data_IF_862033454797
#
_entry.id   IF_862033454797
#
_cell.length_a   1.000
_cell.length_b   1.000
_cell.length_c   1.000
_cell.angle_alpha   90.00
_cell.angle_beta   90.00
_cell.angle_gamma   90.00
#
_symmetry.space_group_name_H-M   'P 1'
#
loop_
_entity.id
_entity.type
_entity.pdbx_description
1 polymer ?
#
# COMPACT_ATOMS: atom_id res chain seq x y z
N UNK A 1 9.29 -52.24 27.24
CA UNK A 1 8.24 -51.23 26.90
C UNK A 1 9.33 -50.51 25.81
N UNK A 2 8.77 -50.86 24.75
CA UNK A 2 9.23 -50.19 23.08
C UNK A 2 7.93 -48.77 23.30
N UNK A 3 9.09 -47.42 23.07
CA UNK A 3 8.51 -46.64 23.07
C UNK A 3 8.59 -46.29 21.16
N UNK A 4 7.46 -46.70 20.65
CA UNK A 4 7.24 -46.02 19.44
C UNK A 4 7.95 -44.72 19.19
N UNK A 5 8.62 -44.36 18.40
CA UNK A 5 8.44 -43.61 17.72
C UNK A 5 8.20 -43.48 15.98
N UNK A 6 6.95 -42.97 16.14
CA UNK A 6 6.40 -42.59 14.74
C UNK A 6 6.92 -41.40 14.16
N UNK A 7 8.37 -41.22 13.45
CA UNK A 7 8.42 -40.23 12.73
C UNK A 7 8.02 -39.94 12.17
N UNK A 8 6.73 -39.24 11.81
CA UNK A 8 5.78 -38.62 11.02
C UNK A 8 6.46 -37.72 10.13
N UNK A 9 7.22 -38.38 8.74
CA UNK A 9 8.00 -37.90 7.89
C UNK A 9 6.74 -37.11 6.92
N UNK A 10 6.85 -35.68 7.64
CA UNK A 10 5.67 -34.67 6.58
C UNK A 10 6.74 -34.61 5.25
N UNK A 11 6.72 -34.98 4.17
CA UNK A 11 7.27 -34.39 2.67
C UNK A 11 6.33 -33.17 2.39
N UNK A 12 6.95 -32.31 2.57
CA UNK A 12 6.75 -30.60 1.63
C UNK A 12 6.34 -31.10 0.22
N UNK A 13 4.46 -30.82 0.72
CA UNK A 13 4.04 -31.36 -0.76
C UNK A 13 4.13 -29.85 -1.07
N UNK A 14 4.89 -29.61 -1.97
CA UNK A 14 5.72 -28.78 -3.10
C UNK A 14 4.27 -28.19 -3.12
N UNK A 15 3.99 -26.82 -3.11
CA UNK A 15 2.70 -26.00 -3.79
C UNK A 15 3.58 -25.77 -4.75
N UNK A 16 3.03 -26.17 -6.14
CA UNK A 16 3.50 -25.82 -7.73
C UNK A 16 2.84 -24.67 -7.80
N UNK A 17 3.59 -23.58 -7.76
CA UNK A 17 3.30 -22.53 -8.37
C UNK A 17 3.29 -21.67 -9.70
N UNK A 18 2.06 -20.93 -10.22
CA UNK A 18 1.93 -20.46 -11.22
C UNK A 18 2.25 -19.10 -11.74
N UNK A 19 3.12 -18.67 -12.29
CA UNK A 19 3.28 -16.75 -12.30
C UNK A 19 2.00 -16.00 -12.93
N UNK A 20 1.66 -15.36 -11.92
CA UNK A 20 0.41 -14.05 -12.28
C UNK A 20 0.00 -13.95 -13.44
N UNK A 21 1.07 -14.05 -13.91
CA UNK A 21 1.18 -13.13 -15.41
C UNK A 21 1.45 -14.16 -16.73
N UNK A 22 0.75 -15.87 -16.14
CA UNK A 22 0.74 -16.59 -16.92
C UNK A 22 -0.58 -16.64 -17.84
N UNK A 23 -1.79 -15.74 -17.51
CA UNK A 23 -3.04 -15.94 -18.73
C UNK A 23 -2.42 -14.50 -19.28
N UNK A 24 -1.48 -13.61 -19.05
CA UNK A 24 -1.07 -12.63 -19.83
C UNK A 24 -0.28 -12.99 -20.89
N UNK A 25 0.37 -14.31 -20.97
CA UNK A 25 0.85 -15.29 -21.97
C UNK A 25 2.75 -14.98 -21.52
N UNK A 26 3.17 -15.24 -20.24
CA UNK A 26 4.65 -14.94 -19.41
C UNK A 26 4.73 -16.91 -19.60
N UNK A 27 5.93 -17.10 -20.05
CA UNK A 27 6.52 -18.26 -20.59
C UNK A 27 7.15 -19.10 -19.36
N UNK A 28 7.07 -18.46 -18.09
CA UNK A 28 7.31 -19.20 -17.03
C UNK A 28 6.78 -20.35 -16.97
N UNK A 29 7.77 -21.23 -16.99
CA UNK A 29 6.99 -22.74 -16.06
C UNK A 29 7.05 -23.11 -14.95
N UNK A 30 5.55 -23.98 -14.15
CA UNK A 30 5.37 -24.01 -12.76
C UNK A 30 6.60 -24.48 -12.43
N UNK A 31 6.79 -23.98 -10.96
CA UNK A 31 7.66 -24.15 -10.00
C UNK A 31 7.72 -24.07 -8.56
N UNK A 32 8.50 -24.05 -7.70
CA UNK A 32 8.42 -24.08 -6.41
C UNK A 32 7.52 -22.69 -6.05
N UNK A 33 7.05 -22.37 -5.34
CA UNK A 33 6.76 -20.86 -4.53
C UNK A 33 8.00 -19.75 -4.81
N UNK A 34 8.89 -20.43 -3.85
CA UNK A 34 10.39 -19.84 -4.05
C UNK A 34 10.99 -19.09 -5.09
N UNK A 35 10.81 -19.95 -6.35
CA UNK A 35 11.18 -19.97 -7.42
C UNK A 35 10.36 -19.34 -8.62
N UNK A 36 8.81 -19.28 -8.11
CA UNK A 36 7.70 -18.18 -8.75
C UNK A 36 8.52 -16.84 -8.57
N UNK A 37 8.56 -16.59 -6.86
CA UNK A 37 8.57 -15.60 -6.20
C UNK A 37 9.82 -14.53 -7.03
N UNK A 38 10.78 -15.39 -6.69
CA UNK A 38 12.32 -15.37 -7.72
C UNK A 38 12.10 -14.84 -8.88
N UNK A 39 11.15 -15.24 -10.00
CA UNK A 39 11.23 -14.99 -10.99
C UNK A 39 10.18 -13.85 -11.35
N UNK A 40 8.85 -13.81 -10.64
CA UNK A 40 8.43 -12.27 -10.48
C UNK A 40 9.18 -11.09 -9.76
N UNK A 41 10.02 -11.49 -8.94
CA UNK A 41 11.04 -10.33 -8.60
C UNK A 41 11.79 -9.57 -10.10
N UNK A 42 12.61 -10.74 -10.38
CA UNK A 42 13.47 -10.61 -11.54
C UNK A 42 13.21 -10.16 -13.08
N UNK A 43 11.24 -10.87 -13.52
CA UNK A 43 10.91 -10.66 -14.45
C UNK A 43 9.81 -9.39 -14.66
N UNK A 44 9.67 -8.31 -13.30
CA UNK A 44 8.51 -7.13 -13.55
C UNK A 44 8.79 -6.64 -14.63
N UNK A 45 10.26 -6.94 -15.55
CA UNK A 45 10.05 -5.34 -16.79
C UNK A 45 9.41 -6.12 -17.80
N UNK A 46 9.62 -8.00 -17.68
CA UNK A 46 8.95 -7.95 -18.96
C UNK A 46 7.37 -8.46 -18.52
N UNK A 47 6.79 -8.74 -17.24
CA UNK A 47 5.45 -8.89 -16.90
C UNK A 47 4.87 -7.37 -17.63
N UNK A 48 5.82 -6.07 -17.26
CA UNK A 48 4.88 -4.90 -17.52
C UNK A 48 5.04 -4.31 -18.81
N UNK A 49 5.56 -5.21 -19.80
CA UNK A 49 6.05 -5.19 -21.21
C UNK A 49 4.46 -6.14 -21.58
N UNK A 50 4.20 -7.22 -21.22
CA UNK A 50 2.82 -8.03 -21.37
C UNK A 50 1.68 -7.34 -21.06
N UNK A 51 1.89 -6.47 -20.31
CA UNK A 51 0.61 -5.95 -19.34
C UNK A 51 0.02 -4.58 -20.44
N UNK A 52 1.43 -3.98 -21.15
CA UNK A 52 1.08 -2.69 -21.73
C UNK A 52 0.91 -3.04 -23.16
N UNK A 53 1.29 -4.09 -23.62
CA UNK A 53 1.10 -5.03 -24.97
C UNK A 53 -0.63 -5.02 -24.93
N UNK A 54 -1.11 -5.93 -24.26
CA UNK A 54 -2.35 -6.35 -23.56
C UNK A 54 -3.35 -5.01 -24.12
N UNK A 55 -2.98 -3.62 -23.00
CA UNK A 55 -4.06 -2.75 -22.52
C UNK A 55 -3.54 -1.64 -24.60
N UNK A 56 -2.84 -2.25 -25.32
CA UNK A 56 -2.42 -1.33 -26.51
C UNK A 56 -3.09 -1.85 -27.70
N UNK A 57 -3.79 -3.66 -27.29
CA UNK A 57 -4.05 -4.23 -28.21
C UNK A 57 -5.54 -4.23 -27.55
N UNK A 58 -6.16 -3.54 -26.57
CA UNK A 58 -7.61 -3.13 -26.14
C UNK A 58 -8.03 -1.89 -26.78
N UNK A 59 -6.73 -1.47 -26.49
CA UNK A 59 -7.26 0.02 -26.91
C UNK A 59 -7.37 -0.05 -28.63
N UNK A 60 -6.43 -0.27 -29.20
CA UNK A 60 -6.70 -0.86 -30.89
C UNK A 60 -8.40 -1.69 -31.12
N UNK A 61 -8.52 -1.89 -30.34
CA UNK A 61 -10.39 -2.79 -30.78
C UNK A 61 -11.16 -1.52 -29.92
N UNK A 62 -11.00 -0.75 -28.99
CA UNK A 62 -11.85 0.22 -28.96
C UNK A 62 -12.28 1.42 -30.08
N UNK A 63 -11.74 1.49 -30.97
CA UNK A 63 -11.35 2.64 -31.63
C UNK A 63 -11.50 2.64 -33.34
N UNK A 64 -12.39 2.39 -33.76
CA UNK A 64 -13.34 2.80 -35.08
C UNK A 64 -13.04 4.28 -35.51
N UNK A 65 -12.33 5.17 -34.96
CA UNK A 65 -12.40 6.51 -35.67
C UNK A 65 -11.53 7.32 -35.14
N UNK A 66 -10.40 7.33 -36.47
CA UNK A 66 -9.17 8.72 -36.44
C UNK A 66 -7.89 8.12 -36.05
N UNK A 67 -7.09 7.76 -36.78
CA UNK A 67 -6.00 7.81 -37.71
C UNK A 67 -5.99 8.89 -38.14
N UNK A 68 -5.53 10.20 -37.58
CA UNK A 68 -4.87 11.82 -38.73
C UNK A 68 -4.33 12.80 -37.53
N UNK A 69 -3.58 12.16 -36.71
CA UNK A 69 -2.50 13.45 -36.39
C UNK A 69 -1.04 12.88 -35.58
N UNK A 70 -0.23 12.09 -36.64
CA UNK A 70 0.83 12.26 -35.58
C UNK A 70 1.81 13.80 -36.28
N UNK A 71 2.06 13.83 -35.31
CA UNK A 71 3.11 15.26 -34.95
C UNK A 71 2.75 16.73 -34.30
N UNK A 72 3.38 16.77 -33.33
CA UNK A 72 3.82 18.40 -32.69
C UNK A 72 4.31 18.02 -31.52
N UNK A 73 5.16 17.85 -30.90
CA UNK A 73 5.62 18.70 -29.61
C UNK A 73 5.25 20.01 -29.10
N UNK A 74 4.66 20.30 -27.98
CA UNK A 74 5.08 21.66 -27.30
C UNK A 74 4.37 21.71 -26.13
N UNK A 75 5.14 21.96 -24.83
CA UNK A 75 4.59 22.38 -23.73
C UNK A 75 4.01 23.88 -23.45
N UNK A 76 2.88 24.06 -23.23
CA UNK A 76 2.48 25.11 -22.50
C UNK A 76 1.05 25.26 -21.72
N UNK A 77 1.63 25.86 -20.24
CA UNK A 77 0.34 25.94 -19.93
C UNK A 77 -0.73 26.68 -20.00
N UNK A 78 -2.00 26.77 -19.80
CA UNK A 78 -2.12 27.74 -18.48
C UNK A 78 -3.68 27.06 -18.11
N UNK A 79 -3.85 27.40 -16.46
CA UNK A 79 -4.44 28.05 -15.65
C UNK A 79 -5.78 28.21 -16.34
N UNK A 80 -6.67 27.91 -15.15
CA UNK A 80 -8.20 28.26 -15.49
C UNK A 80 -8.59 29.34 -15.04
N UNK A 81 -10.04 30.10 -15.54
CA UNK A 81 -11.07 30.42 -15.29
C UNK A 81 -12.00 31.62 -16.53
N UNK A 82 -13.23 31.74 -15.92
CA UNK A 82 -13.75 31.98 -17.26
C UNK A 82 -14.17 32.65 -17.24
N UNK A 83 -15.03 33.92 -18.77
CA UNK A 83 -15.54 34.66 -19.17
C UNK A 83 -16.74 34.61 -18.51
N UNK A 84 -17.51 35.78 -17.65
CA UNK A 84 -18.67 36.43 -17.65
C UNK A 84 -18.53 37.23 -18.36
N UNK A 85 -19.69 37.72 -19.29
CA UNK A 85 -19.62 38.87 -20.14
C UNK A 85 -20.81 38.95 -20.99
N UNK A 86 -22.00 39.52 -20.70
CA UNK A 86 -22.98 39.83 -21.71
C UNK A 86 -24.00 39.09 -21.60
N UNK A 87 -25.49 39.13 -20.23
CA UNK A 87 -26.40 39.31 -20.58
C UNK A 87 -26.97 40.66 -20.00
N UNK A 88 -27.22 41.52 -20.50
CA UNK A 88 -28.12 42.47 -20.68
C UNK A 88 -28.11 43.65 -21.82
N UNK A 89 -29.13 43.09 -22.63
CA UNK A 89 -29.98 44.70 -23.49
C UNK A 89 -31.46 43.97 -23.54
N UNK A 90 -32.41 44.49 -23.04
CA UNK A 90 -33.78 44.46 -23.48
C UNK A 90 -34.44 45.57 -22.51
N UNK A 91 -34.16 46.49 -22.51
CA UNK A 91 -34.71 47.65 -21.08
C UNK A 91 -35.63 48.12 -22.16
N UNK A 92 -37.00 48.11 -22.84
CA UNK A 92 -37.58 49.14 -22.40
C UNK A 92 -37.96 50.43 -21.76
N UNK A 93 -37.79 51.61 -22.14
CA UNK A 93 -38.63 52.34 -21.58
C UNK A 93 -38.52 54.06 -22.32
N UNK A 94 -39.85 54.30 -23.01
CA UNK A 94 -40.56 55.31 -23.41
C UNK A 94 -39.95 56.78 -23.04
N UNK A 95 -39.19 57.71 -23.94
CA UNK A 95 -39.76 58.95 -23.69
C UNK A 95 -40.49 59.74 -25.01
N UNK A 96 -41.25 60.54 -24.51
CA UNK A 96 -42.40 61.08 -25.82
C UNK A 96 -41.11 62.40 -26.20
N UNK A 97 -41.52 62.87 -27.35
CA UNK A 97 -41.87 64.03 -28.00
C UNK A 97 -40.78 64.56 -28.90
N UNK A 98 -40.67 65.08 -30.48
CA UNK A 98 -41.96 66.03 -30.79
C UNK A 98 -41.32 66.28 -31.97
N UNK A 99 -41.90 66.12 -33.50
CA UNK A 99 -41.71 66.87 -34.36
C UNK A 99 -40.97 67.09 -36.14
N UNK A 100 -40.93 66.28 -37.08
CA UNK A 100 -40.17 66.88 -37.94
C UNK A 100 -40.73 66.17 -39.43
N UNK A 101 -42.13 67.00 -39.70
CA UNK A 101 -42.46 66.65 -41.64
C UNK A 101 -41.20 65.98 -42.69
N UNK A 102 -41.79 65.09 -43.19
CA UNK A 102 -41.32 65.21 -44.09
C UNK A 102 -41.73 63.80 -44.90
N UNK A 103 -42.81 64.27 -45.80
CA UNK A 103 -43.48 63.26 -46.82
C UNK A 103 -42.59 62.62 -47.55
N UNK A 104 -42.52 61.41 -47.79
CA UNK A 104 -41.92 60.35 -48.82
C UNK A 104 -42.68 59.60 -49.17
N UNK A 105 -43.39 59.46 -50.02
CA UNK A 105 -44.16 58.38 -51.49
C UNK A 105 -43.09 57.51 -51.44
N UNK A 106 -42.75 56.32 -50.87
CA UNK A 106 -42.42 55.27 -50.96
C UNK A 106 -43.71 54.70 -51.40
N UNK A 107 -44.45 54.40 -52.79
CA UNK A 107 -45.40 53.55 -53.61
C UNK A 107 -45.22 52.14 -51.88
N UNK A 108 -45.95 51.72 -51.77
CA UNK A 108 -46.45 50.34 -51.35
C UNK A 108 -46.42 49.79 -52.93
N UNK A 109 -45.80 49.22 -53.44
CA UNK A 109 -46.04 47.68 -54.16
C UNK A 109 -46.49 46.99 -53.11
N UNK A 110 -48.01 47.25 -53.12
CA UNK A 110 -48.89 46.20 -52.57
C UNK A 110 -48.26 44.84 -53.23
N UNK A 111 -46.98 43.77 -51.79
CA UNK A 111 -47.36 42.60 -52.05
C UNK A 111 -49.15 41.77 -51.82
N UNK A 112 -49.42 41.76 -52.62
CA UNK A 112 -50.59 41.03 -52.72
C UNK A 112 -50.31 39.25 -52.48
N UNK A 113 -49.43 39.52 -50.98
CA UNK A 113 -49.51 38.18 -50.74
C UNK A 113 -50.96 37.55 -50.21
N UNK A 114 -51.13 36.50 -50.86
CA UNK A 114 -52.63 35.83 -51.01
C UNK A 114 -52.72 35.70 -49.00
N UNK A 115 -53.65 35.88 -48.52
CA UNK A 115 -53.69 35.19 -47.15
C UNK A 115 -53.50 33.64 -46.81
N UNK A 116 -53.67 33.12 -48.26
CA UNK A 116 -53.31 31.59 -48.15
C UNK A 116 -51.58 31.33 -48.07
N UNK A 117 -50.77 32.15 -48.72
CA UNK A 117 -49.32 32.42 -48.49
C UNK A 117 -48.84 32.57 -46.80
N UNK A 118 -49.57 33.42 -46.54
CA UNK A 118 -49.09 33.85 -45.27
C UNK A 118 -49.89 32.84 -44.39
N UNK A 119 -51.03 31.91 -44.38
CA UNK A 119 -51.35 30.92 -43.95
C UNK A 119 -50.27 29.85 -43.74
N UNK A 120 -50.05 29.67 -45.04
CA UNK A 120 -48.88 28.27 -44.91
C UNK A 120 -47.56 28.52 -44.67
N UNK A 121 -47.20 29.50 -44.37
CA UNK A 121 -46.08 30.05 -43.75
C UNK A 121 -45.92 29.52 -42.29
N UNK A 122 -47.36 30.38 -41.52
CA UNK A 122 -47.69 30.00 -40.47
C UNK A 122 -47.50 28.49 -39.92
N UNK A 123 -48.35 27.60 -40.77
CA UNK A 123 -49.10 26.22 -40.65
C UNK A 123 -47.12 25.62 -40.60
N UNK A 124 -46.04 26.11 -41.52
CA UNK A 124 -45.04 25.42 -41.90
C UNK A 124 -44.00 25.73 -39.86
N UNK A 125 -44.41 27.05 -39.71
CA UNK A 125 -43.29 27.52 -38.64
C UNK A 125 -44.38 27.14 -37.55
N UNK A 126 -45.58 26.55 -37.43
CA UNK A 126 -45.93 25.76 -36.20
C UNK A 126 -45.35 23.93 -36.56
N UNK A 127 -45.44 23.76 -37.52
CA UNK A 127 -44.98 21.98 -37.56
C UNK A 127 -43.68 21.97 -36.82
N UNK A 128 -42.74 23.33 -37.97
CA UNK A 128 -41.56 22.80 -37.37
C UNK A 128 -41.23 23.46 -35.57
N UNK A 129 -42.24 24.56 -34.97
CA UNK A 129 -41.99 24.29 -33.02
C UNK A 129 -42.01 23.46 -33.02
N UNK A 130 -43.26 22.62 -32.93
CA UNK A 130 -43.85 21.08 -33.14
C UNK A 130 -42.12 20.13 -32.92
N UNK A 131 -41.87 20.00 -33.94
CA UNK A 131 -40.90 18.91 -34.41
C UNK A 131 -39.71 19.56 -33.03
N UNK A 132 -39.56 20.62 -33.27
CA UNK A 132 -38.56 20.95 -32.14
C UNK A 132 -38.58 20.85 -30.60
N UNK A 133 -39.66 21.34 -30.64
CA UNK A 133 -40.69 21.12 -29.02
C UNK A 133 -40.37 19.09 -28.68
N UNK A 134 -40.59 18.22 -29.36
CA UNK A 134 -40.66 17.33 -29.56
C UNK A 134 -38.94 16.39 -29.24
N UNK A 135 -38.47 17.34 -29.94
CA UNK A 135 -36.83 16.66 -30.18
C UNK A 135 -36.25 17.80 -28.33
N UNK A 136 -36.49 18.88 -27.67
CA UNK A 136 -36.42 19.51 -26.56
C UNK A 136 -37.17 18.50 -25.58
N UNK A 137 -38.28 17.78 -25.71
CA UNK A 137 -39.09 17.23 -24.47
C UNK A 137 -38.01 15.75 -24.37
N UNK A 138 -37.56 15.36 -25.43
CA UNK A 138 -36.74 13.99 -25.84
C UNK A 138 -35.24 14.46 -25.16
N UNK A 139 -34.12 15.47 -25.23
CA UNK A 139 -33.70 16.24 -24.69
C UNK A 139 -33.69 16.37 -22.72
N UNK A 140 -34.84 16.48 -22.87
CA UNK A 140 -34.87 16.85 -21.15
C UNK A 140 -35.49 15.76 -20.52
N UNK A 141 -35.70 14.72 -20.87
CA UNK A 141 -35.86 12.94 -20.22
C UNK A 141 -34.62 12.35 -20.80
N UNK A 142 -33.75 12.98 -21.42
CA UNK A 142 -32.35 12.41 -21.61
C UNK A 142 -31.19 12.97 -20.42
N UNK A 143 -31.62 14.09 -19.80
CA UNK A 143 -30.77 14.84 -19.16
C UNK A 143 -31.06 15.00 -17.77
N UNK A 144 -32.81 14.40 -17.16
CA UNK A 144 -33.43 13.82 -16.09
C UNK A 144 -32.61 12.68 -15.78
N UNK A 145 -33.01 11.46 -16.76
CA UNK A 145 -32.04 10.09 -16.57
C UNK A 145 -31.09 10.53 -16.52
N UNK A 146 -30.04 11.28 -17.36
CA UNK A 146 -28.52 11.34 -16.42
C UNK A 146 -28.11 11.41 -15.19
N UNK A 147 -29.03 12.93 -15.44
CA UNK A 147 -29.02 13.35 -13.45
C UNK A 147 -28.99 12.22 -12.61
N UNK A 148 -30.43 11.38 -12.49
CA UNK A 148 -30.49 10.50 -11.64
C UNK A 148 -29.22 9.70 -11.85
N UNK A 149 -28.75 8.91 -12.93
CA UNK A 149 -27.68 8.09 -13.00
C UNK A 149 -26.53 8.82 -12.26
N UNK A 150 -26.36 9.78 -12.48
CA UNK A 150 -24.92 10.47 -12.03
C UNK A 150 -25.21 10.47 -10.27
N UNK A 151 -26.29 10.99 -10.05
CA UNK A 151 -26.68 10.80 -8.57
C UNK A 151 -26.57 9.79 -8.04
N UNK A 152 -26.82 8.61 -8.38
CA UNK A 152 -27.06 7.38 -8.10
C UNK A 152 -25.50 6.88 -7.92
N UNK A 153 -24.70 6.93 -8.63
CA UNK A 153 -23.51 6.59 -8.97
C UNK A 153 -22.82 7.82 -7.74
N UNK A 154 -22.83 8.93 -7.58
CA UNK A 154 -22.26 9.77 -6.66
C UNK A 154 -22.63 9.05 -5.12
N UNK A 155 -23.66 8.30 -5.26
CA UNK A 155 -23.88 8.24 -3.93
C UNK A 155 -23.67 6.41 -3.56
N UNK A 156 -23.37 5.63 -4.44
CA UNK A 156 -22.62 4.51 -4.80
C UNK A 156 -20.96 5.24 -4.53
N UNK A 157 -20.41 5.69 -5.15
CA UNK A 157 -19.22 6.01 -5.14
C UNK A 157 -18.90 6.75 -3.36
N UNK A 158 -19.80 7.28 -2.98
CA UNK A 158 -19.89 7.85 -1.29
C UNK A 158 -19.86 6.60 -0.23
N UNK A 159 -20.49 5.87 -0.73
CA UNK A 159 -20.69 4.77 -0.23
C UNK A 159 -19.14 4.00 0.06
N UNK A 160 -18.56 3.24 -1.15
CA UNK A 160 -17.91 2.98 -1.16
C UNK A 160 -16.49 3.18 -0.53
N UNK A 161 -16.21 4.64 -0.67
CA UNK A 161 -15.43 4.85 -0.11
C UNK A 161 -15.50 4.72 1.43
N UNK A 162 -16.29 5.47 1.60
CA UNK A 162 -16.41 5.42 3.39
C UNK A 162 -16.18 3.81 3.94
N UNK A 163 -16.44 3.04 3.33
CA UNK A 163 -16.27 1.53 3.35
C UNK A 163 -14.96 1.09 2.92
N UNK A 164 -14.35 1.37 1.76
CA UNK A 164 -12.33 1.54 2.18
C UNK A 164 -12.07 2.32 3.30
N UNK A 165 -12.52 3.13 3.88
CA UNK A 165 -11.96 4.30 4.99
C UNK A 165 -12.34 3.05 5.92
N UNK A 166 -13.09 2.81 6.38
CA UNK A 166 -13.03 1.81 7.89
C UNK A 166 -12.69 0.03 7.50
N UNK A 167 -12.27 0.28 6.06
CA UNK A 167 -11.69 -1.36 5.94
C UNK A 167 -10.01 -1.14 5.91
N UNK A 168 -9.56 0.27 5.82
CA UNK A 168 -8.19 0.88 5.71
C UNK A 168 -8.33 0.53 7.66
N UNK A 169 -8.88 1.66 8.07
CA UNK A 169 -8.76 1.74 9.75
C UNK A 169 -8.47 0.30 10.24
N UNK A 170 -9.37 -0.62 9.71
CA UNK A 170 -9.37 -2.23 10.61
C UNK A 170 -8.53 -2.67 10.05
N UNK A 171 -7.50 -2.68 8.60
CA UNK A 171 -6.30 -3.45 8.28
C UNK A 171 -4.91 -2.54 9.50
N UNK A 172 -5.00 -1.44 9.56
CA UNK A 172 -4.14 -0.54 10.44
C UNK A 172 -3.60 -1.12 11.67
N UNK A 173 -5.48 -0.90 12.02
CA UNK A 173 -5.61 -1.74 13.79
C UNK A 173 -4.90 -3.26 13.77
N UNK A 174 -5.35 -3.94 12.87
CA UNK A 174 -4.43 -5.41 12.48
C UNK A 174 -3.12 -5.41 12.87
N UNK A 175 -2.00 -4.59 11.43
CA UNK A 175 -1.30 -4.02 11.48
C UNK A 175 -0.43 -3.59 12.79
N UNK A 176 -0.79 -3.19 13.51
CA UNK A 176 -0.24 -2.68 14.53
C UNK A 176 -0.49 -3.45 16.06
N UNK A 177 -1.91 -4.31 15.63
CA UNK A 177 -1.60 -5.53 16.87
C UNK A 177 -0.95 -6.85 16.18
N UNK A 178 0.10 -6.91 15.15
CA UNK A 178 1.06 -7.93 14.85
C UNK A 178 2.09 -7.16 15.21
N UNK A 179 2.13 -6.31 15.27
CA UNK A 179 3.81 -5.48 16.14
C UNK A 179 3.57 -5.72 17.25
N UNK A 180 2.67 -5.77 18.10
CA UNK A 180 2.23 -5.75 19.68
C UNK A 180 2.91 -7.06 20.22
N UNK A 181 2.33 -8.31 19.30
CA UNK A 181 2.20 -9.26 19.04
C UNK A 181 3.99 -9.98 19.38
N UNK A 182 4.25 -9.56 18.10
CA UNK A 182 5.80 -9.81 17.03
C UNK A 182 6.70 -9.14 18.16
N UNK A 183 6.96 -7.69 19.15
CA UNK A 183 7.37 -7.74 20.41
C UNK A 183 7.60 -8.61 21.76
N UNK A 184 6.12 -8.97 22.05
CA UNK A 184 5.56 -9.43 23.24
C UNK A 184 6.82 -10.99 23.06
N UNK A 185 6.55 -11.78 21.83
CA UNK A 185 7.09 -12.91 21.36
C UNK A 185 8.89 -12.58 21.38
N UNK A 186 9.33 -11.47 20.89
CA UNK A 186 10.73 -11.61 21.31
C UNK A 186 10.85 -11.59 22.44
N UNK A 187 10.21 -10.56 23.79
CA UNK A 187 10.44 -10.49 24.95
C UNK A 187 10.42 -12.20 25.22
N UNK A 188 9.51 -12.62 25.08
CA UNK A 188 9.41 -13.81 25.45
C UNK A 188 10.50 -15.02 25.08
N UNK A 189 11.01 -14.71 23.80
CA UNK A 189 12.23 -15.65 23.54
C UNK A 189 13.48 -15.26 24.39
N UNK A 190 13.48 -13.62 24.81
CA UNK A 190 14.52 -13.40 25.29
C UNK A 190 14.44 -14.33 26.85
N UNK A 191 13.75 -14.36 27.61
CA UNK A 191 13.49 -14.92 28.84
C UNK A 191 13.09 -16.54 28.60
N UNK A 192 12.95 -17.04 27.54
CA UNK A 192 13.37 -18.60 27.92
C UNK A 192 14.55 -18.89 27.67
N UNK A 193 15.65 -17.99 26.91
CA UNK A 193 17.00 -18.48 26.44
C UNK A 193 17.42 -17.92 27.64
N UNK A 194 17.15 -16.89 28.59
CA UNK A 194 17.71 -16.35 30.17
C UNK A 194 17.81 -17.91 30.77
N UNK A 195 16.31 -18.98 30.76
CA UNK A 195 16.13 -19.53 31.76
C UNK A 195 16.20 -20.82 30.95
N UNK A 196 16.26 -20.98 29.84
CA UNK A 196 17.24 -22.31 29.60
C UNK A 196 18.48 -22.35 29.56
N UNK A 197 19.71 -20.92 29.78
CA UNK A 197 21.17 -20.83 30.27
C UNK A 197 21.04 -20.98 31.77
N UNK A 198 20.33 -20.91 32.31
CA UNK A 198 20.09 -21.12 34.05
C UNK A 198 20.14 -22.63 34.77
N UNK A 199 18.84 -22.96 33.48
CA UNK A 199 18.59 -24.74 34.25
C UNK A 199 19.95 -25.32 33.47
N UNK A 200 20.73 -24.67 32.14
CA UNK A 200 22.03 -25.43 31.94
C UNK A 200 23.15 -25.37 33.30
N UNK A 201 23.12 -24.21 33.40
CA UNK A 201 24.68 -24.21 34.76
C UNK A 201 23.30 -24.88 35.82
N UNK A 202 22.66 -25.19 36.36
CA UNK A 202 21.55 -25.72 37.39
C UNK A 202 21.93 -27.41 37.20
N UNK A 203 22.05 -28.16 35.34
CA UNK A 203 21.93 -29.50 35.24
C UNK A 203 23.38 -29.68 35.79
N UNK A 204 24.13 -28.50 35.20
CA UNK A 204 26.03 -28.70 35.56
C UNK A 204 26.58 -28.74 36.88
N UNK A 205 25.60 -28.25 37.60
CA UNK A 205 25.45 -28.05 39.45
C UNK A 205 26.09 -29.53 39.85
N UNK A 206 27.11 -30.24 40.40
CA UNK A 206 27.26 -31.45 41.14
C UNK A 206 26.96 -30.40 42.68
N UNK A 207 26.00 -31.38 43.61
CA UNK A 207 25.29 -31.37 44.78
C UNK A 207 26.32 -31.97 46.02
N UNK A 208 27.92 -32.23 45.51
CA UNK A 208 28.77 -33.22 46.42
C UNK A 208 29.38 -32.63 46.72
N UNK A 209 29.71 -31.28 47.64
CA UNK A 209 30.27 -30.66 48.37
C UNK A 209 31.92 -30.82 47.41
N UNK A 210 32.12 -31.47 46.85
CA UNK A 210 33.67 -31.01 46.00
C UNK A 210 33.58 -30.52 44.02
N UNK A 211 34.05 -29.54 44.62
CA UNK A 211 34.05 -28.27 43.19
C UNK A 211 35.39 -28.72 42.15
N UNK A 212 35.61 -29.26 41.27
CA UNK A 212 36.52 -29.49 39.98
C UNK A 212 36.23 -28.84 39.43
N UNK A 213 37.39 -27.74 39.07
CA UNK A 213 37.02 -26.57 37.83
C UNK A 213 38.43 -27.03 36.96
N UNK A 214 38.35 -27.19 35.99
CA UNK A 214 39.45 -27.73 34.73
C UNK A 214 39.80 -26.39 34.38
N UNK A 215 40.94 -25.41 34.43
CA UNK A 215 41.23 -24.51 34.48
C UNK A 215 41.52 -24.27 32.43
N UNK A 216 41.38 -24.51 31.55
CA UNK A 216 41.75 -24.39 30.20
C UNK A 216 43.01 -23.04 29.77
N UNK A 217 43.38 -23.63 29.03
CA UNK A 217 44.17 -22.73 28.39
C UNK A 217 45.17 -21.77 29.04
N UNK A 218 45.79 -22.91 30.04
CA UNK A 218 46.62 -22.21 31.23
C UNK A 218 48.02 -21.18 30.99
N UNK A 219 48.67 -21.43 29.29
CA UNK A 219 49.56 -20.76 29.12
C UNK A 219 49.43 -19.04 28.72
N UNK A 220 47.98 -19.20 27.83
CA UNK A 220 47.44 -17.88 27.59
C UNK A 220 46.78 -17.11 28.41
N UNK A 221 46.19 -18.25 29.18
CA UNK A 221 45.81 -17.29 30.75
C UNK A 221 47.08 -16.46 31.62
N UNK A 222 47.70 -17.61 31.76
CA UNK A 222 49.27 -16.91 32.33
C UNK A 222 49.70 -15.23 31.86
N UNK A 223 50.31 -15.51 30.60
CA UNK A 223 50.35 -14.67 29.74
C UNK A 223 49.85 -13.03 29.57
N UNK A 224 48.59 -13.46 29.87
CA UNK A 224 47.14 -12.23 29.97
C UNK A 224 47.30 -11.84 31.42
N UNK A 225 47.51 -12.41 32.33
CA UNK A 225 47.91 -12.31 33.73
C UNK A 225 49.01 -11.23 33.91
N UNK A 226 50.37 -11.87 33.22
CA UNK A 226 51.39 -11.09 33.74
C UNK A 226 51.51 -9.82 32.73
N UNK A 227 50.77 -9.58 31.67
CA UNK A 227 50.51 -8.43 30.84
C UNK A 227 49.24 -7.36 31.66
N UNK A 228 49.20 -7.86 32.35
CA UNK A 228 47.77 -7.18 34.11
C UNK A 228 46.14 -6.96 32.81
N UNK A 229 46.38 -8.16 31.63
CA UNK A 229 45.11 -8.13 30.99
C UNK A 229 43.95 -8.95 31.59
N UNK A 230 44.13 -9.35 32.75
CA UNK A 230 42.88 -10.29 33.37
C UNK A 230 43.81 -11.01 34.74
N UNK A 231 43.47 -10.24 35.65
CA UNK A 231 44.31 -10.51 37.06
C UNK A 231 43.66 -12.08 37.76
N UNK A 232 42.10 -11.87 37.65
CA UNK A 232 41.48 -13.10 38.39
C UNK A 232 40.35 -13.75 37.11
N UNK A 233 40.18 -15.26 37.46
CA UNK A 233 39.11 -15.94 36.97
C UNK A 233 38.33 -15.96 37.61
N UNK A 234 36.27 -16.45 37.47
CA UNK A 234 35.57 -16.73 38.13
C UNK A 234 35.13 -17.99 38.03
N UNK A 235 34.99 -19.21 39.16
CA UNK A 235 34.53 -20.02 38.76
C UNK A 235 32.95 -20.21 38.41
N UNK A 236 32.61 -21.17 37.06
CA UNK A 236 31.30 -21.03 36.53
C UNK A 236 30.07 -21.87 38.08
N UNK A 237 28.98 -21.39 37.63
CA UNK A 237 28.37 -21.98 38.69
C UNK A 237 28.23 -20.94 40.40
N UNK A 238 27.93 -19.82 40.65
CA UNK A 238 27.66 -19.08 41.43
C UNK A 238 28.41 -19.17 42.67
N UNK A 239 29.61 -20.23 42.42
CA UNK A 239 30.46 -20.29 43.72
C UNK A 239 31.33 -19.25 43.41
N UNK A 240 31.76 -18.21 44.37
CA UNK A 240 32.34 -16.88 43.83
C UNK A 240 33.60 -17.43 44.71
N UNK A 241 34.64 -18.13 44.33
CA UNK A 241 35.94 -18.39 44.06
C UNK A 241 36.69 -17.88 43.23
N UNK A 242 37.18 -16.61 43.67
CA UNK A 242 37.83 -16.16 42.52
C UNK A 242 39.42 -16.15 43.19
N UNK A 243 40.62 -16.68 41.76
CA UNK A 243 41.64 -17.23 41.92
C UNK A 243 42.40 -15.96 41.81
N UNK A 244 42.97 -15.21 41.89
CA UNK A 244 43.97 -14.19 41.71
C UNK A 244 45.33 -15.12 41.31
N UNK A 245 45.71 -14.57 40.28
CA UNK A 245 47.18 -14.77 39.64
C UNK A 245 47.87 -13.91 39.87
N UNK A 246 48.95 -13.75 41.13
CA UNK A 246 50.14 -13.28 41.76
C UNK A 246 51.60 -13.42 40.80
N UNK A 247 52.40 -12.70 40.07
CA UNK A 247 53.68 -13.02 39.65
C UNK A 247 54.18 -12.35 40.17
N UNK A 248 54.96 -13.27 41.29
CA UNK A 248 56.18 -12.38 41.72
C UNK A 248 57.79 -13.72 41.70
N UNK A 249 58.57 -11.97 40.76
CA UNK A 249 59.57 -12.95 40.19
C UNK A 249 60.27 -14.40 39.84
N UNK A 250 59.67 -15.50 39.43
CA UNK A 250 60.00 -16.37 39.18
C UNK A 250 59.08 -17.56 39.57
N UNK A 251 57.86 -17.46 40.52
CA UNK A 251 56.58 -17.96 40.76
C UNK A 251 55.31 -17.63 40.47
N UNK A 252 54.67 -18.09 40.09
CA UNK A 252 53.18 -17.80 39.76
C UNK A 252 52.51 -18.91 40.86
N UNK A 253 51.65 -17.91 41.81
CA UNK A 253 50.94 -17.90 42.82
C UNK A 253 49.30 -18.10 42.91
N UNK A 254 48.73 -19.20 42.67
CA UNK A 254 47.31 -18.83 42.56
C UNK A 254 46.81 -19.28 43.74
N UNK A 255 46.09 -18.25 44.66
CA UNK A 255 45.60 -17.51 45.53
C UNK A 255 44.25 -18.44 45.61
N UNK A 256 43.43 -19.20 46.10
CA UNK A 256 41.77 -19.41 46.04
C UNK A 256 41.63 -18.54 47.45
N UNK A 257 40.77 -17.42 46.95
CA UNK A 257 40.17 -17.23 47.77
C UNK A 257 38.80 -17.34 47.87
N UNK A 258 38.75 -18.28 49.54
CA UNK A 258 37.39 -18.78 49.62
C UNK A 258 36.58 -17.68 50.58
N UNK A 259 35.76 -17.19 49.61
CA UNK A 259 34.60 -15.92 50.41
C UNK A 259 33.59 -17.36 50.73
N UNK A 260 33.62 -17.60 51.63
CA UNK A 260 32.35 -18.06 52.21
C UNK A 260 30.93 -17.09 52.85
N UNK A 261 29.77 -17.16 52.02
CA UNK A 261 28.27 -17.06 52.44
C UNK A 261 27.44 -16.59 51.48
N UNK A 262 27.12 -17.70 50.64
CA UNK A 262 25.79 -17.51 50.36
C UNK A 262 24.62 -17.81 51.29
N UNK A 263 24.44 -16.81 51.70
CA UNK A 263 23.18 -17.47 52.35
C UNK A 263 21.74 -17.30 51.77
N UNK A 264 21.59 -18.77 51.63
CA UNK A 264 20.34 -19.07 50.69
C UNK A 264 18.98 -18.19 51.62
N UNK A 265 18.60 -17.49 51.67
CA UNK A 265 17.32 -17.19 52.04
C UNK A 265 16.49 -18.30 52.01
N UNK A 266 15.94 -18.93 52.93
CA UNK A 266 14.41 -19.82 52.71
C UNK A 266 13.40 -19.38 52.36
N UNK A 267 12.99 -19.06 51.26
CA UNK A 267 11.98 -18.97 50.98
C UNK A 267 10.59 -19.45 51.23
N UNK A 268 9.76 -19.68 52.33
CA UNK A 268 8.55 -20.50 52.46
C UNK A 268 7.50 -19.39 51.67
#
# INVERSE_FOLDING_TARGET
MELCFFQDDLVPTEVQGRCSFADIGCSFKQGSQETVKEHEASSLRDHLRLLLQLVSQVKAQSDPNREKRISGLSCTKPSMNPLEGNLSDLQLQGAVEVNGDLEADCFHAASSDSEEELALQRFMKEKLLAELEEKLHVFENIVTVLNKEVEASHLAIAASVHQSGLTQDLILGLEQRVMDLQQTLAQKDLALTKLEQSLHLLEEASYDGVYLWKITNFTRRCHESACGRMVSLFSPGNCFTIFSMKHRHKHLSITACKRIRAHIPTVL
#
